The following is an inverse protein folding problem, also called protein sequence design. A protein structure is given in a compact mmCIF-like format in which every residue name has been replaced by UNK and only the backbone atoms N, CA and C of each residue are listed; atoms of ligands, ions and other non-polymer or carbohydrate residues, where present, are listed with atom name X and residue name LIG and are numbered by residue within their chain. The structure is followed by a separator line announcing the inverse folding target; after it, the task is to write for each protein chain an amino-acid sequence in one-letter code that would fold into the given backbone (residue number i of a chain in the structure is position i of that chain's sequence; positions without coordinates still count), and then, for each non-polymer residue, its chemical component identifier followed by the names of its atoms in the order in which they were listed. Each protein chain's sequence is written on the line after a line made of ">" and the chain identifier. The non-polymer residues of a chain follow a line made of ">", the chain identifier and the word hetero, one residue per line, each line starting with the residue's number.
data_IF_178835110643
#
_entry.id   IF_178835110643
#
_cell.length_a   1.000
_cell.length_b   1.000
_cell.length_c   1.000
_cell.angle_alpha   90.00
_cell.angle_beta   90.00
_cell.angle_gamma   90.00
#
_symmetry.space_group_name_H-M   'P 1'
#
loop_
_entity.id
_entity.type
_entity.pdbx_description
1 polymer ?
#
# COMPACT_ATOMS: atom_id res chain seq x y z
N UNK A 1 8.78 -10.75 42.94
CA UNK A 1 10.59 -10.05 42.00
C UNK A 1 10.10 -10.49 40.95
N UNK A 2 9.43 -10.04 39.87
CA UNK A 2 9.54 -10.98 38.48
C UNK A 2 10.71 -10.93 37.94
N UNK A 3 10.53 -12.15 37.22
CA UNK A 3 11.74 -12.90 36.45
C UNK A 3 11.74 -12.59 34.87
N UNK A 4 12.58 -11.33 34.35
CA UNK A 4 12.54 -11.21 33.12
C UNK A 4 13.14 -12.33 32.41
N UNK A 5 11.34 -13.25 31.80
CA UNK A 5 12.20 -14.16 30.99
C UNK A 5 12.93 -13.58 29.59
N UNK A 6 13.85 -13.79 29.49
CA UNK A 6 14.54 -13.66 28.07
C UNK A 6 13.94 -14.31 27.35
N UNK A 7 12.71 -13.71 26.30
CA UNK A 7 12.48 -14.33 25.35
C UNK A 7 13.25 -14.39 23.65
N UNK A 8 13.69 -15.56 23.48
CA UNK A 8 14.56 -15.93 22.13
C UNK A 8 13.82 -14.83 20.74
N UNK A 9 14.91 -14.22 20.41
CA UNK A 9 14.41 -13.42 19.13
C UNK A 9 13.65 -14.68 18.39
N UNK A 10 13.89 -15.62 18.20
CA UNK A 10 13.24 -16.42 17.07
C UNK A 10 11.63 -16.87 17.31
N UNK A 11 11.22 -16.76 18.86
CA UNK A 11 10.23 -16.67 19.36
C UNK A 11 9.29 -15.80 19.20
N UNK A 12 9.69 -14.79 19.31
CA UNK A 12 8.99 -13.63 19.16
C UNK A 12 8.76 -13.65 17.67
N UNK A 13 9.96 -13.70 16.64
CA UNK A 13 9.53 -13.74 15.23
C UNK A 13 8.83 -14.76 14.73
N UNK A 14 8.50 -16.06 15.37
CA UNK A 14 7.53 -17.02 15.11
C UNK A 14 5.88 -16.57 15.91
N UNK A 15 6.10 -15.79 17.40
CA UNK A 15 4.71 -15.28 17.51
C UNK A 15 4.30 -13.89 16.29
N UNK A 16 4.97 -13.01 16.65
CA UNK A 16 5.10 -12.33 15.09
C UNK A 16 4.04 -12.70 13.84
N UNK A 17 4.53 -13.70 13.52
CA UNK A 17 4.13 -14.48 12.27
C UNK A 17 3.06 -15.10 11.84
N UNK A 18 2.75 -15.99 13.26
CA UNK A 18 1.73 -16.62 14.08
C UNK A 18 0.50 -15.95 14.06
N UNK A 19 0.39 -14.51 14.27
CA UNK A 19 -0.50 -13.65 14.26
C UNK A 19 -1.18 -13.03 13.19
N UNK A 20 -2.46 -13.35 13.42
CA UNK A 20 -3.04 -13.22 11.32
C UNK A 20 -3.49 -11.60 11.67
N UNK A 21 -3.62 -11.06 12.79
CA UNK A 21 -3.48 -9.59 12.49
C UNK A 21 -2.40 -8.94 12.66
N UNK A 22 -1.22 -9.49 12.54
CA UNK A 22 0.04 -8.98 12.38
C UNK A 22 0.26 -7.88 11.30
N UNK A 23 0.98 -7.02 10.39
CA UNK A 23 1.49 -6.79 9.55
C UNK A 23 2.08 -8.01 8.94
N UNK A 24 2.55 -8.45 9.85
CA UNK A 24 3.51 -9.76 8.53
C UNK A 24 2.09 -10.54 7.49
N UNK A 25 1.21 -11.10 8.15
CA UNK A 25 -0.28 -11.48 7.77
C UNK A 25 -0.80 -10.77 6.88
N UNK A 26 -1.31 -9.85 7.48
CA UNK A 26 -2.15 -8.49 6.50
C UNK A 26 -1.21 -7.43 5.45
N UNK A 27 0.08 -7.16 5.32
CA UNK A 27 0.95 -6.83 4.39
C UNK A 27 2.12 -7.65 4.06
N UNK A 28 2.81 -8.12 4.72
CA UNK A 28 3.59 -9.03 3.96
C UNK A 28 3.61 -10.32 3.09
N UNK A 29 2.20 -11.12 3.19
CA UNK A 29 1.58 -12.52 3.29
C UNK A 29 0.57 -12.02 1.69
N UNK A 30 0.90 -12.55 0.52
CA UNK A 30 -0.48 -12.46 -0.52
C UNK A 30 -0.21 -10.99 -1.32
N UNK A 31 0.83 -10.20 -1.31
CA UNK A 31 1.60 -9.00 -1.53
C UNK A 31 1.21 -8.36 -2.73
N UNK A 32 0.76 -9.54 -3.93
CA UNK A 32 0.74 -9.18 -5.32
C UNK A 32 0.05 -8.41 -5.45
N UNK A 33 -1.43 -8.08 -5.28
CA UNK A 33 -2.33 -7.85 -5.58
C UNK A 33 -1.94 -6.05 -5.26
N UNK A 34 -1.88 -6.13 -4.04
CA UNK A 34 -0.93 -4.53 -3.43
C UNK A 34 0.09 -4.23 -4.61
N UNK A 35 1.10 -5.03 -5.16
CA UNK A 35 2.21 -4.84 -5.82
C UNK A 35 1.72 -4.44 -7.16
N UNK A 36 0.36 -5.13 -7.83
CA UNK A 36 -0.10 -4.26 -8.57
C UNK A 36 -0.87 -3.14 -8.67
N UNK A 37 -1.78 -2.84 -7.84
CA UNK A 37 -1.57 -1.73 -7.14
C UNK A 37 -0.94 -0.32 -7.37
N UNK A 38 0.45 -0.97 -6.63
CA UNK A 38 1.24 0.19 -6.39
C UNK A 38 2.18 0.39 -8.06
N UNK A 39 2.02 -0.66 -8.71
CA UNK A 39 2.43 -0.09 -10.39
C UNK A 39 1.62 0.33 -11.48
N UNK A 40 -0.05 0.22 -10.87
CA UNK A 40 -0.76 1.07 -11.34
C UNK A 40 -0.86 2.15 -11.21
N UNK A 41 -0.73 2.89 -9.71
CA UNK A 41 -0.84 4.17 -9.49
C UNK A 41 0.37 4.90 -9.77
N UNK A 42 2.12 4.22 -9.69
CA UNK A 42 3.22 4.86 -10.25
C UNK A 42 3.29 5.39 -12.09
N UNK A 43 2.39 4.29 -12.85
CA UNK A 43 2.22 4.98 -14.12
C UNK A 43 1.59 5.17 -14.46
N UNK A 44 -0.05 6.09 -13.68
CA UNK A 44 -1.10 6.90 -13.65
C UNK A 44 -0.03 8.37 -13.40
N UNK A 45 0.53 8.15 -12.23
CA UNK A 45 1.31 9.45 -11.86
C UNK A 45 1.87 10.25 -13.05
N UNK A 46 3.03 9.01 -13.67
CA UNK A 46 3.83 9.75 -14.80
C UNK A 46 3.47 9.86 -16.27
N UNK A 47 1.95 9.45 -16.07
CA UNK A 47 1.37 9.70 -17.09
C UNK A 47 0.60 11.63 -16.95
N UNK A 48 0.40 11.61 -15.76
CA UNK A 48 0.02 12.85 -15.22
C UNK A 48 1.19 13.87 -15.32
N UNK A 49 2.36 13.37 -14.83
CA UNK A 49 3.33 14.29 -15.26
C UNK A 49 3.93 14.28 -16.55
N UNK A 50 3.45 14.12 -17.50
CA UNK A 50 3.27 13.83 -19.45
C UNK A 50 2.22 15.02 -19.93
N UNK A 51 1.16 14.56 -18.98
CA UNK A 51 0.28 15.26 -19.52
C UNK A 51 0.24 17.26 -19.09
N UNK A 52 0.84 17.41 -18.13
CA UNK A 52 0.86 18.48 -17.49
C UNK A 52 2.13 18.61 -18.09
N UNK A 53 3.51 18.18 -18.71
CA UNK A 53 4.34 18.51 -19.49
C UNK A 53 3.92 19.26 -20.98
N UNK A 54 3.08 17.94 -21.49
CA UNK A 54 2.74 18.36 -23.22
C UNK A 54 1.42 19.54 -23.43
N UNK A 55 1.48 19.82 -21.44
CA UNK A 55 -0.28 20.81 -22.08
C UNK A 55 -1.35 20.40 -22.55
N UNK A 56 -1.87 19.08 -21.77
CA UNK A 56 -3.01 18.21 -22.37
C UNK A 56 -3.39 17.57 -20.83
N UNK A 57 -2.78 18.51 -19.77
CA UNK A 57 -3.44 18.24 -18.26
C UNK A 57 -4.62 19.77 -18.57
N UNK A 58 -5.76 19.30 -18.29
CA UNK A 58 -6.85 20.54 -18.35
C UNK A 58 -6.86 21.01 -16.50
N UNK A 59 -7.97 22.07 -16.95
CA UNK A 59 -8.24 22.78 -14.99
C UNK A 59 -9.01 21.67 -14.18
N UNK A 60 -9.22 20.85 -14.68
CA UNK A 60 -10.34 19.91 -14.13
C UNK A 60 -9.42 18.25 -13.78
N UNK A 61 -9.78 17.68 -12.78
CA UNK A 61 -9.33 16.31 -12.88
C UNK A 61 -10.16 15.38 -13.21
N UNK A 62 -11.46 15.74 -13.69
CA UNK A 62 -12.46 14.62 -14.55
C UNK A 62 -12.05 14.58 -15.90
N UNK A 63 -11.83 13.05 -16.09
CA UNK A 63 -11.44 12.95 -17.50
C UNK A 63 -9.96 12.64 -17.74
N UNK A 64 -9.39 13.32 -16.98
CA UNK A 64 -8.07 13.51 -16.69
C UNK A 64 -7.12 12.00 -16.27
N UNK A 65 -5.57 12.14 -16.71
CA UNK A 65 -5.08 10.85 -16.12
C UNK A 65 -5.22 11.25 -14.68
N UNK A 66 -5.15 12.43 -13.62
CA UNK A 66 -5.35 11.65 -12.50
C UNK A 66 -6.80 11.39 -11.70
N UNK A 67 -7.81 11.52 -12.63
CA UNK A 67 -8.99 10.86 -12.07
C UNK A 67 -8.40 9.31 -11.98
N UNK A 68 -7.98 9.06 -13.25
CA UNK A 68 -7.25 7.04 -13.04
C UNK A 68 -6.78 6.94 -11.93
N UNK A 69 -5.82 7.69 -11.55
CA UNK A 69 -5.11 7.93 -9.78
C UNK A 69 -6.23 7.20 -8.73
N UNK A 70 -6.32 8.46 -8.70
CA UNK A 70 -7.49 8.67 -7.61
C UNK A 70 -8.52 7.21 -7.72
N UNK A 71 -9.11 7.05 -8.53
CA UNK A 71 -9.71 5.78 -8.81
C UNK A 71 -9.12 4.76 -8.32
N UNK A 72 -8.06 4.47 -9.11
CA UNK A 72 -7.00 3.34 -8.01
C UNK A 72 -6.70 3.59 -7.06
N UNK A 73 -6.58 4.53 -6.25
CA UNK A 73 -5.77 4.87 -4.96
C UNK A 73 -7.58 4.43 -4.26
N UNK A 74 -8.92 4.97 -4.13
CA UNK A 74 -10.00 5.13 -3.95
C UNK A 74 -10.79 3.82 -3.44
N UNK A 75 -10.44 2.88 -4.67
CA UNK A 75 -10.82 1.35 -4.61
C UNK A 75 -10.36 0.32 -4.20
N UNK A 76 -8.82 0.92 -3.49
CA UNK A 76 -8.24 -0.03 -3.07
C UNK A 76 -8.59 0.49 -1.43
N UNK A 77 -9.32 -0.36 -0.67
CA UNK A 77 -9.87 -0.01 1.08
C UNK A 77 -9.21 -0.95 1.41
N UNK A 78 -8.49 -2.50 0.58
CA UNK A 78 -7.71 -3.29 2.10
C UNK A 78 -6.50 -3.18 1.86
N UNK A 79 -6.10 -2.34 0.87
CA UNK A 79 -4.58 -2.48 0.62
C UNK A 79 -3.83 -1.55 1.33
N UNK A 80 -4.85 -0.50 2.24
CA UNK A 80 -4.47 0.68 2.95
C UNK A 80 -4.73 0.79 4.32
N UNK A 81 -5.80 -0.61 4.61
CA UNK A 81 -6.56 -0.91 6.14
C UNK A 81 -5.12 -0.75 7.15
N UNK A 82 -4.20 -1.64 6.61
CA UNK A 82 -3.11 -1.99 7.38
C UNK A 82 -2.02 -0.99 7.65
N UNK A 83 -1.97 -0.01 6.56
CA UNK A 83 -0.36 1.02 6.75
C UNK A 83 -1.56 2.00 7.49
N UNK A 84 -2.47 2.42 7.80
CA UNK A 84 -3.19 3.12 8.74
C UNK A 84 -2.61 2.84 9.61
N UNK A 85 -1.57 3.80 10.24
CA UNK A 85 -1.00 3.83 11.64
C UNK A 85 -1.13 5.21 12.17
#
# INVERSE_FOLDING_TARGET
>A
MEIYKTISLSKIIGQYKSDTESVYNTWFINNEDRLKAFRSIRRGVLQVIEDIKSGKFGNDFKGSSLEFVLTCITEQKQVFEGAAH
#
